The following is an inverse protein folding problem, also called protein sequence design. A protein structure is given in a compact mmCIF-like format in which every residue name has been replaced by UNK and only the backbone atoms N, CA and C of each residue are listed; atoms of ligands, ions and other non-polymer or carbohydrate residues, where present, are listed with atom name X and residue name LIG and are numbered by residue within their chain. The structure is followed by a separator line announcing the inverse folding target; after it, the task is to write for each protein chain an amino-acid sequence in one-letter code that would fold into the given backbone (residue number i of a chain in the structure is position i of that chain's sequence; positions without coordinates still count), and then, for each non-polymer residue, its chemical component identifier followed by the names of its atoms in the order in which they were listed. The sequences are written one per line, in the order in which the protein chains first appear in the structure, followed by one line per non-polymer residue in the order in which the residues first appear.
data_IF_648633205506
#
_entry.id   IF_648633205506
#
_cell.length_a   1.000
_cell.length_b   1.000
_cell.length_c   1.000
_cell.angle_alpha   90.00
_cell.angle_beta   90.00
_cell.angle_gamma   90.00
#
_symmetry.space_group_name_H-M   'P 1'
#
loop_
_entity.id
_entity.type
_entity.pdbx_description
1 polymer ?
#
# COMPACT_ATOMS: atom_id res chain seq x y z
N UNK A 1 -18.84 -1.16 -11.56
CA UNK A 1 -19.48 -1.31 -10.33
C UNK A 1 -19.01 -0.96 -8.94
N UNK A 2 -19.95 -0.14 -8.09
CA UNK A 2 -20.00 -0.05 -6.99
C UNK A 2 -20.85 1.08 -6.30
N UNK A 3 -21.70 -0.68 -5.87
CA UNK A 3 -22.76 -0.22 -4.86
C UNK A 3 -21.94 -0.31 -3.70
N UNK A 4 -22.48 0.59 -2.56
CA UNK A 4 -22.07 0.40 -1.39
C UNK A 4 -23.14 0.52 -0.72
N UNK A 5 -23.44 -0.67 -0.16
CA UNK A 5 -25.12 -0.36 0.59
C UNK A 5 -24.83 0.89 1.52
N UNK A 6 -26.21 1.40 1.63
CA UNK A 6 -26.18 2.03 2.10
C UNK A 6 -26.66 2.59 3.58
N UNK A 7 -26.47 1.42 3.93
CA UNK A 7 -26.37 0.96 5.40
C UNK A 7 -24.54 1.40 6.38
N UNK A 8 -23.65 0.94 5.47
CA UNK A 8 -22.49 1.37 5.83
C UNK A 8 -21.71 2.86 6.22
N UNK A 9 -23.14 3.67 5.41
CA UNK A 9 -22.76 5.19 5.69
C UNK A 9 -23.03 5.90 6.98
N UNK A 10 -24.11 4.57 7.85
CA UNK A 10 -24.35 5.38 9.54
C UNK A 10 -23.67 4.42 10.25
N UNK A 11 -22.97 2.60 9.86
CA UNK A 11 -22.68 1.89 10.50
C UNK A 11 -21.76 2.03 11.79
N UNK A 12 -20.89 3.35 10.86
CA UNK A 12 -19.27 3.58 11.84
C UNK A 12 -19.08 4.85 12.23
N UNK A 13 -18.58 4.86 13.83
CA UNK A 13 -18.40 6.42 13.65
C UNK A 13 -17.37 7.34 13.01
N UNK A 14 -16.71 6.72 11.76
CA UNK A 14 -15.03 7.35 11.50
C UNK A 14 -15.14 6.22 10.26
N UNK A 15 -14.79 7.16 9.12
CA UNK A 15 -14.27 6.27 7.78
C UNK A 15 -12.60 6.97 7.56
N UNK A 16 -11.71 5.99 7.15
CA UNK A 16 -10.75 5.91 6.89
C UNK A 16 -9.99 5.93 5.68
N UNK A 17 -9.21 6.65 4.83
CA UNK A 17 -9.14 5.93 3.77
C UNK A 17 -7.80 6.43 4.11
N UNK A 18 -6.76 5.56 3.21
CA UNK A 18 -5.22 5.55 3.02
C UNK A 18 -4.86 3.63 3.65
N UNK A 19 -3.62 3.59 3.88
CA UNK A 19 -2.16 4.57 3.51
C UNK A 19 -2.67 3.63 1.95
N UNK A 20 -0.80 3.85 1.61
CA UNK A 20 -0.91 3.68 -0.12
C UNK A 20 -1.54 5.01 -0.71
N UNK A 21 -1.13 4.68 -2.34
CA UNK A 21 -1.18 5.48 -3.23
C UNK A 21 -2.83 5.40 -4.05
N UNK A 22 -3.76 5.87 -2.56
CA UNK A 22 -5.07 5.64 -3.15
C UNK A 22 -5.82 7.20 -3.78
N UNK A 23 -4.85 8.01 -3.79
CA UNK A 23 -5.25 9.28 -4.52
C UNK A 23 -4.20 9.08 -5.71
N UNK A 24 -3.61 8.22 -6.27
CA UNK A 24 -2.92 8.51 -7.37
C UNK A 24 -3.96 8.26 -8.78
N UNK A 25 -3.88 8.97 -9.65
CA UNK A 25 -4.61 9.53 -10.86
C UNK A 25 -4.19 8.57 -12.09
N UNK A 26 -2.80 7.92 -11.93
CA UNK A 26 -2.46 7.13 -12.79
C UNK A 26 -2.99 5.72 -12.53
N UNK A 27 -4.13 5.17 -11.16
CA UNK A 27 -4.38 4.05 -11.38
C UNK A 27 -5.97 3.82 -11.80
N UNK A 28 -6.06 3.21 -12.80
CA UNK A 28 -7.17 2.94 -13.54
C UNK A 28 -8.91 2.76 -12.65
N UNK A 29 -8.13 2.91 -11.01
CA UNK A 29 -9.28 2.22 -9.89
C UNK A 29 -9.81 3.67 -9.24
N UNK A 30 -9.05 4.61 -9.61
CA UNK A 30 -9.54 6.29 -8.84
C UNK A 30 -11.00 6.30 -8.46
N UNK A 31 -11.76 6.74 -7.55
CA UNK A 31 -12.97 6.43 -7.59
C UNK A 31 -13.53 7.28 -6.29
N UNK A 32 -14.84 7.85 -6.42
CA UNK A 32 -15.38 8.34 -5.01
C UNK A 32 -15.24 7.37 -3.87
N UNK A 33 -14.97 6.57 -3.92
CA UNK A 33 -14.53 5.49 -2.55
C UNK A 33 -13.48 6.02 -2.18
N UNK A 34 -12.28 6.21 -2.74
CA UNK A 34 -11.35 6.60 -2.19
C UNK A 34 -11.04 7.73 -1.60
N UNK A 35 -12.35 8.70 -2.12
CA UNK A 35 -12.99 9.81 -0.76
C UNK A 35 -13.83 10.04 -0.03
N UNK A 36 -14.27 8.58 0.10
CA UNK A 36 -15.16 8.29 0.96
C UNK A 36 -16.53 8.53 1.15
N UNK A 37 -16.80 9.15 -0.14
CA UNK A 37 -18.36 10.69 -0.71
C UNK A 37 -19.30 9.40 0.20
N UNK A 38 -19.27 8.17 -0.06
CA UNK A 38 -20.70 7.51 0.83
C UNK A 38 -20.95 7.51 1.96
N UNK A 39 -19.79 8.12 2.65
CA UNK A 39 -19.68 8.87 4.26
C UNK A 39 -20.20 10.02 4.47
N UNK A 40 -20.57 10.35 5.90
CA UNK A 40 -20.84 12.35 6.14
C UNK A 40 -19.86 12.76 6.11
N UNK A 41 -19.29 13.82 5.60
CA UNK A 41 -17.81 14.74 5.38
C UNK A 41 -17.68 14.40 7.06
N UNK A 42 -18.06 14.75 8.19
CA UNK A 42 -17.05 14.75 9.38
C UNK A 42 -17.26 13.54 10.00
N UNK A 43 -17.77 12.36 9.00
CA UNK A 43 -16.47 10.84 9.63
C UNK A 43 -15.82 10.80 8.70
N UNK A 44 -15.35 11.62 7.16
CA UNK A 44 -14.25 11.57 6.44
C UNK A 44 -12.75 11.89 7.09
N UNK A 45 -11.95 10.84 6.88
CA UNK A 45 -10.58 11.19 7.56
C UNK A 45 -9.43 10.15 5.95
N UNK A 46 -8.64 10.81 6.19
CA UNK A 46 -6.99 9.87 5.82
C UNK A 46 -6.30 10.07 6.81
N UNK A 47 -5.84 8.88 6.55
CA UNK A 47 -4.36 8.26 7.07
C UNK A 47 -3.00 8.19 6.19
N UNK A 48 -2.43 8.58 6.21
CA UNK A 48 -1.13 8.74 4.81
C UNK A 48 -1.00 8.06 3.90
N UNK A 49 -2.34 8.97 3.40
CA UNK A 49 -3.08 8.68 1.59
C UNK A 49 -1.41 9.25 0.76
N UNK A 50 -1.04 8.50 -0.21
CA UNK A 50 -0.77 9.10 -1.14
C UNK A 50 -0.95 9.69 -2.51
N UNK A 51 -0.73 10.34 -3.32
CA UNK A 51 -0.79 10.85 -4.53
C UNK A 51 0.02 9.76 -5.75
N UNK A 52 1.17 9.94 -5.26
CA UNK A 52 2.23 8.73 -5.66
C UNK A 52 2.48 9.78 -7.01
N UNK A 53 2.54 10.91 -7.30
CA UNK A 53 3.02 11.81 -8.11
C UNK A 53 3.17 13.04 -7.62
N UNK A 54 3.82 14.13 -8.44
CA UNK A 54 4.00 15.40 -7.72
C UNK A 54 3.38 16.47 -8.38
N UNK A 55 2.69 16.21 -9.08
CA UNK A 55 1.67 16.87 -9.97
C UNK A 55 0.32 16.23 -10.45
N UNK A 56 -0.87 17.18 -10.13
CA UNK A 56 -2.69 16.65 -10.06
C UNK A 56 -2.65 17.07 -11.37
N UNK A 57 -2.68 16.16 -12.63
CA UNK A 57 -3.50 16.62 -13.94
C UNK A 57 -4.13 17.82 -14.00
N UNK A 58 -4.22 18.71 -14.94
CA UNK A 58 -5.30 19.98 -15.03
C UNK A 58 -6.76 19.57 -14.72
N UNK A 59 -7.10 18.56 -16.04
CA UNK A 59 -8.47 18.65 -15.71
C UNK A 59 -9.13 17.04 -14.66
N UNK A 60 -8.29 17.14 -13.58
CA UNK A 60 -8.42 16.42 -12.07
C UNK A 60 -8.43 17.34 -11.05
N UNK A 61 -8.21 18.45 -11.35
CA UNK A 61 -7.40 19.35 -10.34
C UNK A 61 -8.98 19.51 -9.48
N UNK A 62 -10.03 20.51 -10.09
CA UNK A 62 -11.26 20.52 -9.96
C UNK A 62 -12.11 19.12 -9.07
N UNK A 63 -12.08 17.96 -9.53
CA UNK A 63 -12.44 17.12 -8.79
C UNK A 63 -11.90 16.33 -7.24
N UNK A 64 -10.10 17.05 -7.38
CA UNK A 64 -9.28 16.89 -6.26
C UNK A 64 -9.69 17.48 -5.03
N UNK A 65 -9.79 19.28 -5.43
CA UNK A 65 -10.52 20.31 -5.02
C UNK A 65 -11.08 19.90 -3.83
N UNK A 66 -12.56 19.53 -4.73
CA UNK A 66 -13.85 19.87 -3.80
C UNK A 66 -13.95 18.18 -3.11
N UNK A 67 -13.13 16.95 -3.79
CA UNK A 67 -12.83 15.67 -2.40
C UNK A 67 -12.40 16.12 -1.29
N UNK A 68 -11.33 16.85 -1.44
CA UNK A 68 -10.29 16.85 -0.11
C UNK A 68 -10.53 18.18 0.63
N UNK A 69 -11.64 19.40 -0.10
CA UNK A 69 -12.15 20.24 0.95
C UNK A 69 -13.55 19.48 1.85
N UNK A 70 -13.91 18.34 1.21
CA UNK A 70 -14.74 17.59 2.25
C UNK A 70 -14.67 16.49 3.13
N UNK A 71 -13.25 16.31 2.91
CA UNK A 71 -12.72 15.79 4.09
C UNK A 71 -12.39 16.20 5.32
N UNK A 72 -12.73 15.59 6.61
CA UNK A 72 -12.75 16.47 8.19
C UNK A 72 -11.13 16.35 8.26
N UNK A 73 -10.54 15.58 8.48
CA UNK A 73 -8.89 15.40 8.68
C UNK A 73 -8.20 14.66 7.51
N UNK A 74 -6.58 15.67 7.06
CA UNK A 74 -6.11 14.95 6.26
C UNK A 74 -4.89 14.78 7.15
N UNK A 75 -4.76 13.67 6.24
CA UNK A 75 -2.93 13.25 6.11
C UNK A 75 -2.70 13.06 4.92
N UNK A 76 -1.65 12.86 4.83
CA UNK A 76 -0.48 12.22 3.94
C UNK A 76 0.93 11.73 4.08
N UNK A 77 1.29 10.68 3.19
CA UNK A 77 2.61 9.70 3.50
C UNK A 77 4.15 10.71 3.14
N UNK A 78 3.34 11.78 2.29
CA UNK A 78 4.86 12.84 1.48
C UNK A 78 4.51 14.00 1.38
N UNK A 79 5.45 14.90 1.66
CA UNK A 79 5.26 16.50 2.13
C UNK A 79 4.39 17.14 0.84
N UNK A 80 5.35 16.34 -0.32
CA UNK A 80 4.50 16.90 -1.79
C UNK A 80 3.27 16.94 -1.88
N UNK A 81 2.77 15.94 -1.26
CA UNK A 81 1.14 15.29 -0.85
C UNK A 81 0.27 16.09 -0.18
N UNK A 82 1.07 16.36 1.05
CA UNK A 82 1.05 18.29 1.85
C UNK A 82 0.80 19.00 1.08
N UNK A 83 2.00 19.34 0.18
CA UNK A 83 1.87 21.18 -0.68
C UNK A 83 0.67 20.67 -1.93
N UNK A 84 0.28 19.67 -2.61
CA UNK A 84 -0.98 19.33 -3.32
C UNK A 84 -2.02 19.74 -2.74
N UNK A 85 -2.16 20.19 -1.45
CA UNK A 85 -3.27 19.68 -0.54
C UNK A 85 -3.72 21.34 -0.74
N UNK A 86 -2.53 21.86 -0.13
CA UNK A 86 -2.49 23.41 0.31
C UNK A 86 -2.67 24.14 -1.10
N UNK A 87 -2.20 23.72 -2.52
CA UNK A 87 -2.32 24.30 -3.72
C UNK A 87 -3.54 24.24 -4.37
N UNK A 88 -4.52 22.95 -3.92
CA UNK A 88 -5.33 23.04 -4.49
C UNK A 88 -6.44 23.46 -4.01
N UNK A 89 -6.76 23.70 -2.35
CA UNK A 89 -7.81 23.75 -1.72
C UNK A 89 -7.66 24.83 -0.30
N UNK A 90 -6.43 25.12 -0.29
CA UNK A 90 -5.76 26.37 0.83
C UNK A 90 -5.59 25.91 1.97
N UNK A 91 -6.10 24.73 2.06
CA UNK A 91 -5.68 23.98 3.58
C UNK A 91 -4.25 23.92 4.09
N UNK A 92 -4.01 23.99 5.38
CA UNK A 92 -2.71 24.20 5.62
C UNK A 92 -3.00 23.15 6.67
N UNK A 93 -3.89 22.36 6.99
CA UNK A 93 -4.06 21.75 8.02
C UNK A 93 -4.19 20.05 8.02
N UNK A 94 -3.34 19.73 6.91
CA UNK A 94 -2.64 18.64 6.46
C UNK A 94 -1.69 18.20 6.85
N UNK A 95 -1.27 16.89 7.68
CA UNK A 95 -0.37 16.48 8.24
C UNK A 95 0.66 15.32 7.50
N UNK A 96 1.64 15.22 7.87
CA UNK A 96 2.47 14.31 7.12
C UNK A 96 2.94 13.46 8.29
N UNK A 97 2.34 12.12 7.87
CA UNK A 97 2.80 11.09 9.02
C UNK A 97 3.23 9.88 7.98
N UNK A 98 3.51 8.95 8.90
CA UNK A 98 4.71 7.49 8.34
C UNK A 98 3.53 6.68 8.17
N UNK A 99 3.33 6.18 7.21
CA UNK A 99 2.92 4.68 6.58
C UNK A 99 2.74 3.72 7.81
N UNK A 100 1.56 3.66 8.27
CA UNK A 100 0.77 2.87 9.65
C UNK A 100 1.81 1.60 9.64
N UNK A 101 2.42 1.00 8.29
CA UNK A 101 3.24 -0.56 8.49
C UNK A 101 4.74 0.05 9.26
N UNK A 102 4.73 1.16 9.47
CA UNK A 102 5.83 1.44 10.09
C UNK A 102 5.79 2.33 11.54
N UNK A 103 4.67 2.02 12.25
CA UNK A 103 4.25 2.28 13.12
C UNK A 103 4.57 1.49 14.44
N UNK A 104 4.60 0.44 13.83
CA UNK A 104 4.95 -0.87 15.32
C UNK A 104 6.16 -1.48 15.06
N UNK A 105 6.96 -1.76 15.88
CA UNK A 105 7.90 -2.54 16.00
C UNK A 105 7.99 -3.66 15.43
N UNK A 106 9.18 -4.95 15.00
CA UNK A 106 9.55 -5.99 14.92
C UNK A 106 8.99 -6.63 15.52
N UNK A 107 8.95 -6.40 16.91
CA UNK A 107 8.77 -7.37 17.78
C UNK A 107 6.98 -7.41 17.87
N UNK A 108 6.09 -6.67 17.89
CA UNK A 108 4.94 -6.46 17.33
C UNK A 108 4.16 -6.97 16.22
N UNK A 109 4.74 -6.61 15.08
CA UNK A 109 4.34 -7.55 13.35
C UNK A 109 4.92 -8.75 13.81
N UNK A 110 5.61 -9.15 14.79
CA UNK A 110 5.97 -10.78 15.06
C UNK A 110 4.46 -11.44 15.85
N UNK A 111 3.88 -10.85 16.46
CA UNK A 111 2.82 -11.23 17.32
C UNK A 111 1.67 -12.26 16.14
N UNK A 112 2.14 -10.77 14.62
CA UNK A 112 0.63 -11.92 13.90
C UNK A 112 1.34 -12.63 13.02
N UNK A 113 2.58 -12.80 13.21
CA UNK A 113 3.24 -13.54 11.64
C UNK A 113 2.69 -14.86 11.75
N UNK A 114 3.20 -15.66 10.71
CA UNK A 114 2.60 -17.16 10.93
C UNK A 114 3.21 -17.85 10.03
N UNK A 115 3.99 -18.66 10.19
CA UNK A 115 5.15 -19.70 9.54
C UNK A 115 3.93 -20.01 8.41
N UNK A 116 4.32 -20.26 6.72
CA UNK A 116 3.19 -20.78 5.77
C UNK A 116 3.03 -22.34 5.66
N UNK A 117 1.95 -22.93 6.03
CA UNK A 117 2.06 -24.20 5.99
C UNK A 117 2.28 -25.04 4.84
N UNK A 118 2.86 -23.92 3.51
CA UNK A 118 3.63 -24.85 2.28
C UNK A 118 5.02 -24.29 2.00
N UNK A 119 5.71 -23.38 3.42
CA UNK A 119 6.95 -23.66 3.24
C UNK A 119 8.22 -24.84 3.82
N UNK A 120 8.69 -25.54 3.19
CA UNK A 120 9.42 -26.35 3.23
C UNK A 120 10.55 -26.34 3.67
N UNK A 121 11.25 -25.07 2.69
CA UNK A 121 12.42 -24.59 2.80
C UNK A 121 12.93 -23.56 3.93
N UNK A 122 14.03 -24.34 4.39
CA UNK A 122 14.93 -23.61 5.61
C UNK A 122 15.74 -22.08 5.42
N UNK A 123 15.80 -22.17 3.58
CA UNK A 123 17.04 -21.07 3.34
C UNK A 123 16.58 -20.69 1.85
N UNK A 124 16.04 -19.37 1.56
CA UNK A 124 15.18 -18.81 0.83
C UNK A 124 15.67 -17.27 0.59
N UNK A 125 15.68 -17.11 -0.64
CA UNK A 125 15.68 -15.78 -1.55
C UNK A 125 14.22 -15.74 -1.76
N UNK A 126 13.68 -14.42 -0.75
CA UNK A 126 12.41 -13.81 -1.56
C UNK A 126 11.99 -12.81 -2.56
N UNK A 127 11.54 -13.40 -3.80
CA UNK A 127 11.51 -12.70 -4.99
C UNK A 127 9.90 -11.76 -4.47
N UNK A 128 9.83 -10.28 -4.54
CA UNK A 128 8.54 -9.60 -4.40
C UNK A 128 8.73 -8.50 -5.19
N UNK A 129 8.32 -8.87 -6.83
CA UNK A 129 8.57 -7.62 -7.91
C UNK A 129 6.91 -7.60 -8.14
N UNK A 130 6.51 -5.75 -8.03
CA UNK A 130 5.43 -5.86 -9.02
C UNK A 130 5.12 -5.44 -10.34
N UNK A 131 6.79 -5.19 -10.84
CA UNK A 131 7.05 -4.55 -12.01
C UNK A 131 7.78 -6.18 -12.93
N UNK A 132 8.32 -6.10 -13.82
CA UNK A 132 9.23 -7.19 -15.03
C UNK A 132 10.21 -7.10 -14.21
N UNK A 133 10.29 -8.68 -14.15
CA UNK A 133 11.56 -8.71 -13.17
C UNK A 133 12.83 -9.51 -14.84
N UNK A 134 13.77 -8.32 -15.00
CA UNK A 134 15.02 -8.21 -16.14
C UNK A 134 15.49 -9.42 -16.21
N UNK A 135 15.68 -10.60 -17.36
CA UNK A 135 16.57 -11.67 -17.65
C UNK A 135 17.98 -11.52 -16.78
N UNK A 136 18.75 -10.23 -16.84
CA UNK A 136 19.67 -9.83 -16.38
C UNK A 136 19.42 -10.56 -14.69
N UNK A 137 18.47 -9.24 -14.07
CA UNK A 137 18.34 -9.33 -12.74
C UNK A 137 18.03 -10.64 -12.22
N UNK A 138 17.62 -11.77 -13.29
CA UNK A 138 16.87 -12.95 -12.62
C UNK A 138 18.05 -13.84 -12.76
N UNK A 139 18.61 -13.76 -13.69
CA UNK A 139 20.22 -14.44 -13.45
C UNK A 139 21.29 -14.41 -12.10
N UNK A 140 21.27 -12.93 -11.96
CA UNK A 140 22.38 -12.18 -10.96
C UNK A 140 21.33 -12.97 -9.93
N UNK A 141 20.50 -13.24 -9.19
CA UNK A 141 19.59 -13.82 -8.59
C UNK A 141 19.78 -15.01 -8.04
N UNK A 142 19.51 -15.91 -9.33
CA UNK A 142 19.97 -17.52 -9.43
C UNK A 142 21.12 -17.63 -8.94
N UNK A 143 22.35 -17.15 -9.68
CA UNK A 143 23.73 -17.27 -9.16
C UNK A 143 23.57 -17.20 -8.02
N UNK A 144 23.03 -15.93 -6.98
CA UNK A 144 23.37 -15.79 -5.29
C UNK A 144 22.73 -16.87 -4.84
N UNK A 145 21.37 -17.39 -5.48
CA UNK A 145 21.01 -18.71 -4.91
C UNK A 145 21.89 -19.78 -4.71
N UNK A 146 22.55 -20.00 -5.87
CA UNK A 146 23.32 -21.48 -6.10
C UNK A 146 24.46 -21.12 -5.39
N UNK A 147 24.73 -20.17 -5.14
CA UNK A 147 25.60 -19.63 -4.16
C UNK A 147 25.83 -19.82 -2.61
N UNK A 148 24.79 -19.84 -2.32
CA UNK A 148 24.53 -19.68 -0.70
C UNK A 148 23.43 -21.23 -0.52
N UNK A 149 23.22 -21.93 -1.70
CA UNK A 149 22.33 -23.12 -1.21
C UNK A 149 20.92 -22.68 -0.87
N UNK A 150 20.39 -21.60 -1.22
CA UNK A 150 18.74 -20.97 -1.24
C UNK A 150 17.77 -21.52 -2.30
N UNK A 151 16.80 -21.52 -1.85
CA UNK A 151 15.54 -21.99 -2.88
C UNK A 151 14.81 -20.18 -3.33
N UNK A 152 14.63 -20.34 -4.29
CA UNK A 152 13.68 -18.63 -4.66
C UNK A 152 12.61 -19.15 -4.66
N UNK A 153 11.80 -18.14 -3.67
CA UNK A 153 10.20 -18.03 -3.62
C UNK A 153 10.13 -16.54 -4.74
N UNK A 154 9.20 -17.05 -5.20
CA UNK A 154 8.33 -16.25 -6.52
C UNK A 154 6.90 -15.61 -6.11
N UNK A 155 6.87 -14.57 -5.27
CA UNK A 155 5.40 -14.57 -4.57
C UNK A 155 4.61 -13.75 -5.12
N UNK A 156 5.29 -13.11 -6.06
CA UNK A 156 4.04 -12.88 -7.19
C UNK A 156 3.43 -13.63 -8.84
N UNK A 157 4.41 -14.55 -8.18
CA UNK A 157 4.28 -15.92 -9.57
C UNK A 157 2.79 -16.96 -8.89
N UNK A 158 2.50 -16.93 -9.89
CA UNK A 158 0.99 -17.63 -9.59
C UNK A 158 1.00 -18.87 -9.35
N UNK A 159 2.11 -19.49 -10.18
CA UNK A 159 2.50 -20.75 -10.34
C UNK A 159 3.90 -20.92 -9.15
N UNK A 160 4.17 -20.17 -8.16
CA UNK A 160 4.81 -20.43 -6.91
C UNK A 160 3.66 -21.08 -6.16
N UNK A 161 4.26 -22.31 -5.24
CA UNK A 161 3.06 -22.31 -3.95
C UNK A 161 2.72 -21.62 -2.92
N UNK A 162 4.01 -20.50 -2.78
CA UNK A 162 3.33 -19.84 -1.57
C UNK A 162 2.71 -18.18 -2.10
N UNK A 163 2.64 -18.27 -3.72
CA UNK A 163 1.69 -16.70 -4.45
C UNK A 163 0.29 -16.38 -3.75
N UNK A 164 -0.24 -17.57 -2.95
CA UNK A 164 -1.66 -17.14 -1.64
C UNK A 164 -1.38 -17.29 -0.62
N UNK A 165 0.04 -16.34 -0.09
CA UNK A 165 0.30 -16.58 1.31
C UNK A 165 -0.57 -15.44 1.79
N UNK A 166 -1.12 -15.22 3.00
CA UNK A 166 -1.82 -14.35 3.43
C UNK A 166 -1.02 -13.20 4.04
N UNK A 167 -1.25 -12.13 4.78
CA UNK A 167 -0.50 -10.93 5.19
C UNK A 167 0.44 -11.64 6.30
N UNK A 168 -0.59 -11.98 7.10
CA UNK A 168 0.78 -13.17 8.39
C UNK A 168 1.63 -14.03 7.62
N UNK A 169 1.21 -14.27 6.87
CA UNK A 169 2.75 -15.70 6.51
C UNK A 169 3.68 -14.48 5.63
N UNK A 170 2.97 -13.35 4.54
CA UNK A 170 4.20 -12.46 4.39
C UNK A 170 4.98 -11.91 5.27
N UNK A 171 4.64 -11.63 6.77
CA UNK A 171 5.20 -10.96 7.51
C UNK A 171 6.55 -12.15 8.04
N UNK A 172 6.33 -13.51 7.89
CA UNK A 172 7.20 -14.88 7.94
C UNK A 172 8.10 -14.77 7.01
N UNK A 173 7.63 -14.57 5.64
CA UNK A 173 8.65 -14.70 4.49
C UNK A 173 9.56 -13.48 4.53
N UNK A 174 8.98 -12.24 4.88
CA UNK A 174 9.99 -11.40 4.99
C UNK A 174 10.95 -11.65 5.85
N UNK A 175 10.76 -11.37 7.29
CA UNK A 175 11.86 -11.75 8.15
C UNK A 175 12.64 -12.73 8.06
N UNK A 176 12.11 -13.89 7.43
CA UNK A 176 13.43 -15.15 7.71
C UNK A 176 14.25 -15.50 6.48
N UNK A 177 13.63 -14.59 5.44
CA UNK A 177 14.46 -14.44 4.22
C UNK A 177 15.80 -14.64 3.87
N UNK A 178 16.83 -15.16 3.62
CA UNK A 178 18.27 -15.11 3.56
C UNK A 178 18.40 -13.66 2.65
N UNK A 179 17.70 -13.22 1.75
CA UNK A 179 17.68 -11.97 1.13
C UNK A 179 16.37 -11.94 0.67
N UNK A 180 16.23 -10.40 0.81
CA UNK A 180 14.77 -9.77 -0.38
C UNK A 180 15.10 -9.11 -1.11
N UNK A 181 14.67 -9.45 -2.84
CA UNK A 181 14.72 -8.90 -3.90
C UNK A 181 13.81 -8.15 -4.68
N UNK A 182 13.47 -6.83 -4.37
CA UNK A 182 12.14 -5.98 -5.18
C UNK A 182 12.51 -5.03 -5.47
N UNK A 183 11.61 -4.41 -6.53
CA UNK A 183 11.74 -2.95 -7.62
C UNK A 183 11.21 -1.64 -6.63
#
# INVERSE_FOLDING_TARGET
MNHIPNKLATEYNQYITGSDQVWNPNFNRMSDIDFLKFAPKEKRSSFSASFGISEIPEELKEYYKNNLLEMKNLSVREDRGKEIIEELTGRKDAEVLIDPTMMLTAEEWDKVSKKPRKLTMDKYILNYFLGNLSEKRRKEIEKVATQNGCTIINLMDKNDSLYASGPSEFLYLVKNAFMICTD
#
